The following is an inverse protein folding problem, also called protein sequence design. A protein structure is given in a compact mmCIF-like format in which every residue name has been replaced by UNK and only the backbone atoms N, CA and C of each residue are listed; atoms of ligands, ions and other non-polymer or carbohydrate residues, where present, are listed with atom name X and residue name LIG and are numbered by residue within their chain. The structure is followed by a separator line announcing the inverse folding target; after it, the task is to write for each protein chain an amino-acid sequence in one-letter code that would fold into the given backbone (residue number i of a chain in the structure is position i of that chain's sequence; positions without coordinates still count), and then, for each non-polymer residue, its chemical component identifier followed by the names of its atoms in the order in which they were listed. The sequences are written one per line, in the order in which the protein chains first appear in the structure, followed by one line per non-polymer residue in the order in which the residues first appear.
data_IF_663798928435
#
_entry.id   IF_663798928435
#
_cell.length_a   1.000
_cell.length_b   1.000
_cell.length_c   1.000
_cell.angle_alpha   90.00
_cell.angle_beta   90.00
_cell.angle_gamma   90.00
#
_symmetry.space_group_name_H-M   'P 1'
#
loop_
_entity.id
_entity.type
_entity.pdbx_description
1 polymer ?
#
# COMPACT_ATOMS: atom_id res chain seq x y z
N UNK A 1 7.72 -16.49 -6.21
CA UNK A 1 6.61 -14.89 -5.31
C UNK A 1 5.70 -15.43 -5.27
N UNK A 2 4.94 -14.67 -3.64
CA UNK A 2 3.81 -14.56 -3.21
C UNK A 2 2.67 -13.09 -3.21
N UNK A 3 2.07 -12.92 -3.63
CA UNK A 3 1.36 -11.40 -3.13
C UNK A 3 0.37 -11.84 -2.70
N UNK A 4 -0.43 -10.98 -1.83
CA UNK A 4 -1.27 -11.36 -1.10
C UNK A 4 -2.20 -9.73 -0.46
N UNK A 5 -3.29 -10.33 -0.84
CA UNK A 5 -4.42 -8.42 -0.76
C UNK A 5 -5.11 -8.89 0.41
N UNK A 6 -6.26 -8.30 1.27
CA UNK A 6 -7.06 -8.48 1.68
C UNK A 6 -8.80 -7.90 1.50
N UNK A 7 -9.36 -8.25 1.82
CA UNK A 7 -11.14 -7.51 2.02
C UNK A 7 -11.25 -7.29 3.12
N UNK A 8 -12.17 -6.29 3.30
CA UNK A 8 -12.63 -5.96 4.97
C UNK A 8 -13.58 -7.18 4.87
N UNK A 9 -13.68 -7.64 5.82
CA UNK A 9 -14.77 -8.84 6.52
C UNK A 9 -15.51 -8.08 7.35
N UNK A 10 -16.86 -9.05 6.98
CA UNK A 10 -17.82 -8.13 8.09
C UNK A 10 -17.50 -8.28 9.42
N UNK A 11 -17.35 -7.57 10.34
CA UNK A 11 -16.68 -7.96 11.88
C UNK A 11 -17.26 -8.36 12.44
N UNK A 12 -19.12 -8.30 12.48
CA UNK A 12 -19.87 -9.63 12.92
C UNK A 12 -20.15 -10.76 12.73
N UNK A 13 -19.70 -11.32 11.15
CA UNK A 13 -19.34 -12.12 10.88
C UNK A 13 -18.32 -13.42 11.50
N UNK A 14 -18.43 -14.45 11.12
CA UNK A 14 -17.65 -15.64 11.12
C UNK A 14 -16.19 -15.56 11.13
N UNK A 15 -15.98 -14.90 9.70
CA UNK A 15 -15.02 -14.45 9.07
C UNK A 15 -13.95 -13.07 10.06
N UNK A 16 -14.71 -12.10 10.18
CA UNK A 16 -14.71 -11.34 11.05
C UNK A 16 -14.08 -11.05 12.64
N UNK A 17 -14.74 -12.51 13.15
CA UNK A 17 -14.09 -12.50 14.25
C UNK A 17 -13.09 -13.90 14.40
N UNK A 18 -12.61 -14.38 13.04
CA UNK A 18 -11.41 -15.12 13.55
C UNK A 18 -10.39 -14.57 13.93
N UNK A 19 -9.68 -15.35 14.69
CA UNK A 19 -8.52 -15.10 15.11
C UNK A 19 -7.22 -14.93 14.01
N UNK A 20 -7.78 -13.28 13.57
CA UNK A 20 -6.40 -12.61 12.85
C UNK A 20 -5.11 -12.59 13.24
N UNK A 21 -4.54 -12.68 14.37
CA UNK A 21 -3.26 -12.23 15.01
C UNK A 21 -3.05 -13.97 15.01
N UNK A 22 -3.58 -14.81 15.19
CA UNK A 22 -2.53 -16.53 14.85
C UNK A 22 -2.68 -16.71 13.52
N UNK A 23 -3.52 -15.74 12.49
CA UNK A 23 -3.53 -16.18 11.10
C UNK A 23 -2.36 -15.64 10.40
N UNK A 24 -1.85 -15.22 11.05
CA UNK A 24 -0.87 -13.60 10.20
C UNK A 24 0.11 -13.92 10.74
N UNK A 25 0.26 -14.89 12.10
CA UNK A 25 1.80 -15.65 12.61
C UNK A 25 1.97 -16.98 11.56
N UNK A 26 0.74 -17.30 10.72
CA UNK A 26 1.25 -18.68 9.77
C UNK A 26 1.48 -18.08 8.72
N UNK A 27 0.84 -17.23 8.35
CA UNK A 27 1.20 -17.00 6.98
C UNK A 27 1.82 -15.84 6.49
N UNK A 28 2.41 -14.92 6.93
CA UNK A 28 3.28 -13.77 7.00
C UNK A 28 4.56 -14.05 6.31
N UNK A 29 5.58 -15.69 7.01
CA UNK A 29 7.10 -16.03 6.59
C UNK A 29 6.18 -16.70 5.09
N UNK A 30 5.41 -16.59 4.36
CA UNK A 30 5.60 -17.17 3.19
C UNK A 30 4.49 -16.12 2.42
N UNK A 31 4.73 -14.94 2.62
CA UNK A 31 4.34 -13.70 1.84
C UNK A 31 5.03 -12.65 1.64
N UNK A 32 5.31 -12.36 0.31
CA UNK A 32 6.77 -11.72 -0.36
C UNK A 32 6.11 -10.44 -0.21
N UNK A 33 4.55 -9.81 -0.69
CA UNK A 33 4.60 -8.84 -0.92
C UNK A 33 3.41 -8.65 -0.39
N UNK A 34 2.94 -7.92 0.77
CA UNK A 34 1.09 -8.05 1.47
C UNK A 34 1.01 -6.47 1.18
N UNK A 35 -0.56 -6.41 0.62
CA UNK A 35 -1.32 -5.00 0.14
C UNK A 35 -2.28 -4.53 0.54
N UNK A 36 -2.90 -4.76 1.63
CA UNK A 36 -4.38 -5.20 2.52
C UNK A 36 -3.86 -3.04 2.47
N UNK A 37 -5.78 -2.35 2.57
CA UNK A 37 -5.71 -1.08 3.24
C UNK A 37 -5.01 -1.15 4.68
N UNK A 38 -5.59 0.18 5.24
CA UNK A 38 -4.96 0.43 6.79
C UNK A 38 -6.47 0.06 7.01
N UNK A 39 -7.37 0.24 6.70
CA UNK A 39 -8.36 -0.65 7.61
C UNK A 39 -8.95 -1.65 7.69
N UNK A 40 -8.54 -2.55 6.32
CA UNK A 40 -8.54 -3.96 6.55
C UNK A 40 -7.44 -4.67 7.75
N UNK A 41 -6.41 -4.38 7.70
CA UNK A 41 -5.21 -4.25 8.72
C UNK A 41 -5.63 -4.03 9.79
N UNK A 42 -5.91 -2.67 10.09
CA UNK A 42 -6.80 -2.43 11.43
C UNK A 42 -7.67 -3.30 11.79
N UNK A 43 -9.00 -3.50 11.59
CA UNK A 43 -9.62 -4.75 11.87
C UNK A 43 -8.95 -5.86 12.36
N UNK A 44 -7.55 -6.48 11.37
CA UNK A 44 -7.29 -7.69 11.82
C UNK A 44 -5.84 -7.76 12.70
N UNK A 45 -5.36 -6.67 12.78
CA UNK A 45 -4.37 -6.32 13.54
C UNK A 45 -4.77 -6.12 15.11
N UNK A 46 -5.56 -4.98 15.43
CA UNK A 46 -6.51 -4.18 16.41
C UNK A 46 -7.81 -4.27 16.47
N UNK A 47 -8.79 -4.55 16.94
CA UNK A 47 -10.25 -4.55 16.82
C UNK A 47 -10.75 -3.88 17.49
N UNK A 48 -10.05 -3.61 18.76
CA UNK A 48 -10.29 -2.18 19.84
C UNK A 48 -10.85 -1.39 19.41
N UNK A 49 -9.37 -1.02 19.10
CA UNK A 49 -8.70 0.49 18.22
C UNK A 49 -9.55 0.69 16.70
N UNK A 50 -9.62 -0.31 15.99
CA UNK A 50 -10.26 -0.15 15.34
C UNK A 50 -11.94 0.73 15.28
N UNK A 51 -12.31 -0.40 16.01
CA UNK A 51 -13.81 -0.17 16.75
C UNK A 51 -14.19 1.36 17.39
N UNK A 52 -13.02 2.33 18.34
CA UNK A 52 -12.43 3.26 18.46
C UNK A 52 -12.47 4.06 17.25
N UNK A 53 -11.74 3.92 16.95
CA UNK A 53 -11.77 5.30 14.76
C UNK A 53 -13.25 5.25 14.77
N UNK A 54 -13.78 4.07 14.21
CA UNK A 54 -15.46 4.05 13.49
C UNK A 54 -16.19 4.83 14.62
N UNK A 55 -15.85 4.89 16.02
CA UNK A 55 -17.17 5.37 16.51
C UNK A 55 -16.66 6.75 16.49
N UNK A 56 -15.26 7.23 16.51
CA UNK A 56 -15.40 8.88 16.64
C UNK A 56 -15.79 9.60 15.58
N UNK A 57 -15.99 8.46 14.42
CA UNK A 57 -16.82 9.61 12.97
C UNK A 57 -15.64 9.55 11.66
N UNK A 58 -14.87 9.94 12.08
CA UNK A 58 -13.67 10.23 11.00
C UNK A 58 -12.94 8.63 10.85
N UNK A 59 -13.10 8.74 8.95
CA UNK A 59 -12.52 7.80 8.36
C UNK A 59 -11.45 7.07 8.87
N UNK A 60 -10.96 5.87 9.13
CA UNK A 60 -9.83 5.62 9.49
C UNK A 60 -8.52 5.94 8.38
N UNK A 61 -8.91 5.65 7.35
CA UNK A 61 -7.51 6.13 6.33
C UNK A 61 -7.53 7.89 6.28
N UNK A 62 -8.46 8.42 6.98
CA UNK A 62 -8.35 10.24 6.96
C UNK A 62 -7.68 10.64 8.12
N UNK A 63 -7.88 9.64 9.75
CA UNK A 63 -7.21 9.84 10.88
C UNK A 63 -6.59 8.90 10.93
N UNK A 64 -6.10 8.10 10.54
CA UNK A 64 -4.71 7.51 11.25
C UNK A 64 -3.60 7.67 11.27
N UNK A 65 -2.69 7.88 12.40
CA UNK A 65 -1.26 8.86 12.53
C UNK A 65 -0.21 7.53 11.92
N UNK A 66 0.66 8.20 11.56
CA UNK A 66 1.65 7.19 10.48
C UNK A 66 2.54 6.61 11.67
N UNK A 67 2.23 6.58 12.62
CA UNK A 67 2.61 5.98 13.91
C UNK A 67 2.15 4.61 13.95
N UNK A 68 0.73 4.72 13.58
CA UNK A 68 0.26 3.19 14.08
C UNK A 68 0.34 2.65 11.89
N UNK A 69 0.48 3.13 10.83
CA UNK A 69 0.96 2.42 9.71
C UNK A 69 2.57 1.80 9.87
N UNK A 70 3.27 2.22 10.70
CA UNK A 70 4.67 2.15 10.98
C UNK A 70 4.73 0.64 12.12
N UNK A 71 3.49 0.79 12.92
CA UNK A 71 3.80 -0.26 13.90
C UNK A 71 3.17 -1.66 13.49
N UNK A 72 1.97 -1.25 12.61
CA UNK A 72 1.43 -2.32 11.93
C UNK A 72 2.28 -2.82 10.91
N UNK A 73 2.97 -2.47 9.68
CA UNK A 73 4.18 -2.96 9.18
C UNK A 73 5.40 -3.28 9.64
N UNK A 74 5.68 -2.88 10.77
CA UNK A 74 7.10 -3.37 11.28
C UNK A 74 6.83 -4.77 12.29
N UNK A 75 5.09 -4.85 12.87
CA UNK A 75 4.80 -6.34 12.74
C UNK A 75 4.65 -7.56 12.06
N UNK A 76 4.40 -6.89 11.16
CA UNK A 76 4.43 -8.00 9.85
C UNK A 76 5.37 -7.81 9.28
N UNK A 77 6.41 -7.15 8.81
CA UNK A 77 7.39 -7.56 8.90
C UNK A 77 8.37 -8.27 9.80
N UNK A 78 8.12 -8.27 11.05
CA UNK A 78 8.81 -9.36 12.15
C UNK A 78 8.19 -10.58 12.11
N UNK A 79 7.07 -10.72 11.46
CA UNK A 79 6.53 -12.10 11.52
C UNK A 79 6.99 -13.02 9.87
N UNK A 80 8.00 -11.93 9.63
CA UNK A 80 8.79 -12.88 7.93
C UNK A 80 7.83 -12.53 6.91
N UNK A 81 6.99 -11.33 6.48
CA UNK A 81 6.58 -10.89 5.08
C UNK A 81 7.87 -9.95 4.88
N UNK A 82 8.10 -9.77 3.08
CA UNK A 82 8.85 -9.16 2.69
C UNK A 82 8.95 -7.94 2.60
N UNK A 83 7.54 -7.35 2.29
CA UNK A 83 7.27 -6.25 1.89
C UNK A 83 5.91 -5.47 2.20
N UNK A 84 5.59 -4.88 2.98
CA UNK A 84 4.27 -4.53 3.12
C UNK A 84 3.90 -3.11 2.78
N UNK A 85 2.66 -3.01 1.96
CA UNK A 85 2.06 -1.84 1.49
C UNK A 85 0.85 -1.69 1.97
N UNK A 86 0.59 -0.47 2.42
CA UNK A 86 -0.63 -0.06 3.31
C UNK A 86 -1.26 0.85 3.04
N UNK A 87 -2.31 0.65 1.38
CA UNK A 87 -3.15 1.61 0.76
C UNK A 87 -3.89 2.11 1.81
N UNK A 88 -3.84 3.59 1.97
CA UNK A 88 -4.14 4.79 2.34
C UNK A 88 -5.21 5.63 1.85
N UNK A 89 -5.74 4.91 0.42
CA UNK A 89 -6.87 5.93 -0.16
C UNK A 89 -6.69 7.08 -0.75
N UNK A 90 -7.45 8.34 -0.39
CA UNK A 90 -6.79 9.57 -1.10
C UNK A 90 -5.87 10.35 -0.72
N UNK A 91 -4.84 9.37 0.59
CA UNK A 91 -3.55 9.85 1.44
C UNK A 91 -2.15 9.17 0.42
N UNK A 92 -2.56 8.03 -0.14
CA UNK A 92 -1.77 6.93 -0.66
C UNK A 92 -1.46 5.88 -0.21
N UNK A 93 -0.36 5.63 -0.74
CA UNK A 93 0.28 4.15 0.08
C UNK A 93 1.95 4.19 1.06
N UNK A 94 1.46 3.68 1.85
CA UNK A 94 2.90 3.88 2.76
C UNK A 94 3.31 2.48 2.35
N UNK A 95 4.44 1.83 2.15
CA UNK A 95 5.21 1.19 2.28
C UNK A 95 6.60 1.15 3.30
N UNK A 96 6.60 -0.94 3.73
CA UNK A 96 8.17 -1.05 4.52
C UNK A 96 8.51 -2.32 4.20
N UNK A 97 9.74 -1.99 4.13
CA UNK A 97 10.70 -3.36 3.67
C UNK A 97 11.32 -4.34 4.80
N UNK A 98 11.44 -5.15 3.90
CA UNK A 98 12.75 -6.00 5.19
C UNK A 98 14.10 -6.06 4.43
N UNK A 99 14.81 -6.56 5.29
CA UNK A 99 16.72 -6.30 5.23
C UNK A 99 17.10 -7.42 3.83
N UNK A 100 17.84 -6.88 3.25
CA UNK A 100 18.47 -7.88 1.84
C UNK A 100 18.41 -9.19 2.37
N UNK A 101 18.35 -9.91 3.26
CA UNK A 101 18.47 -11.32 3.49
C UNK A 101 17.39 -12.07 2.80
N UNK A 102 16.26 -10.87 3.49
CA UNK A 102 14.72 -11.58 3.17
C UNK A 102 14.24 -11.54 1.74
N UNK A 103 14.91 -10.44 1.05
CA UNK A 103 14.32 -9.96 0.03
C UNK A 103 14.93 -10.81 -1.00
N UNK A 104 16.13 -11.09 -0.44
CA UNK A 104 16.71 -12.02 -1.56
C UNK A 104 15.98 -13.65 -2.38
N UNK A 105 14.98 -13.77 -1.05
CA UNK A 105 14.51 -14.96 -1.44
C UNK A 105 12.80 -14.79 -2.70
N UNK A 106 12.79 -13.26 -2.65
CA UNK A 106 11.82 -12.77 -3.54
C UNK A 106 12.24 -13.08 -5.28
N UNK A 107 12.48 -14.45 -5.94
CA UNK A 107 12.77 -14.79 -7.17
C UNK A 107 13.03 -13.60 -8.22
N UNK A 108 11.85 -12.74 -8.20
CA UNK A 108 11.51 -11.30 -8.97
C UNK A 108 12.35 -10.45 -8.59
N UNK A 109 12.99 -10.02 -7.79
CA UNK A 109 14.02 -9.21 -7.43
C UNK A 109 15.22 -9.11 -7.78
N UNK A 110 15.96 -8.45 -8.76
CA UNK A 110 16.96 -9.11 -9.08
C UNK A 110 18.48 -8.16 -8.26
N UNK A 111 19.31 -8.74 -7.86
CA UNK A 111 20.84 -8.38 -7.23
C UNK A 111 20.50 -6.28 -6.87
N UNK A 112 20.14 -5.94 -7.91
CA UNK A 112 20.32 -4.64 -8.01
C UNK A 112 19.40 -3.69 -6.93
N UNK A 113 17.86 -4.69 -7.68
CA UNK A 113 16.74 -4.19 -6.54
C UNK A 113 17.09 -4.84 -4.99
N UNK A 114 17.34 -5.53 -4.70
CA UNK A 114 17.62 -6.12 -3.62
C UNK A 114 18.20 -4.56 -2.57
N UNK A 115 18.86 -3.78 -2.98
CA UNK A 115 19.62 -3.11 -2.41
C UNK A 115 18.80 -1.79 -2.54
N UNK A 116 17.89 -1.42 -3.69
CA UNK A 116 17.10 -0.54 -4.03
C UNK A 116 15.88 -0.94 -2.77
N UNK A 117 15.94 -2.03 -2.40
CA UNK A 117 14.43 -2.25 -1.70
C UNK A 117 14.51 -2.45 -0.34
N UNK A 118 15.53 -2.76 0.05
CA UNK A 118 15.84 -3.06 1.63
C UNK A 118 15.68 -2.36 2.94
N UNK A 119 15.30 -2.20 3.60
CA UNK A 119 15.28 -1.93 5.17
C UNK A 119 14.46 -0.53 4.72
N UNK A 120 14.04 0.14 3.74
CA UNK A 120 12.95 1.26 3.20
C UNK A 120 11.88 1.24 3.90
N UNK A 121 11.59 2.43 4.31
CA UNK A 121 10.09 2.78 4.68
C UNK A 121 9.49 4.50 4.05
N UNK A 122 8.91 4.23 2.92
CA UNK A 122 8.21 5.24 1.97
C UNK A 122 6.84 5.64 1.90
N UNK A 123 6.64 6.44 1.71
CA UNK A 123 5.48 7.66 1.35
C UNK A 123 4.99 7.69 -0.05
N UNK A 124 4.23 7.23 -0.96
CA UNK A 124 3.89 7.67 -1.78
C UNK A 124 2.71 8.09 -2.32
N UNK A 125 2.52 9.42 -2.24
CA UNK A 125 1.42 10.53 -2.38
C UNK A 125 0.31 9.90 -3.36
N UNK A 126 -0.61 10.11 -2.76
CA UNK A 126 -1.91 9.44 -3.95
C UNK A 126 -1.86 11.12 -5.24
N UNK A 127 -2.78 10.89 -6.16
CA UNK A 127 -2.82 11.99 -6.96
C UNK A 127 -4.23 12.75 -6.97
N UNK A 128 -4.20 13.95 -7.07
CA UNK A 128 -5.42 14.89 -6.68
C UNK A 128 -6.76 14.13 -8.16
N UNK A 129 -7.98 14.54 -7.69
CA UNK A 129 -8.86 14.27 -8.86
C UNK A 129 -10.03 14.77 -8.38
N UNK A 130 -10.97 15.86 -9.28
CA UNK A 130 -12.57 16.37 -8.65
C UNK A 130 -12.82 15.55 -9.18
N UNK A 131 -12.99 14.64 -10.49
CA UNK A 131 -13.63 14.12 -11.39
C UNK A 131 -14.00 11.97 -10.82
N UNK A 132 -14.09 11.93 -9.27
CA UNK A 132 -14.71 10.78 -8.99
C UNK A 132 -15.42 10.05 -9.37
N UNK A 133 -15.40 9.34 -9.79
CA UNK A 133 -16.75 8.76 -10.54
C UNK A 133 -17.18 7.49 -9.84
N UNK A 134 -16.31 6.50 -9.23
CA UNK A 134 -16.58 5.29 -8.30
C UNK A 134 -15.06 5.16 -8.00
N UNK A 135 -14.98 4.62 -6.72
CA UNK A 135 -13.82 4.14 -5.83
C UNK A 135 -13.99 2.22 -5.82
N UNK A 136 -14.71 1.65 -6.42
CA UNK A 136 -14.96 0.54 -6.52
C UNK A 136 -13.74 -0.08 -7.11
N UNK A 137 -12.88 -0.80 -7.03
CA UNK A 137 -11.87 -1.88 -7.31
C UNK A 137 -10.38 -1.19 -7.36
N UNK A 138 -11.01 0.22 -6.84
CA UNK A 138 -9.26 1.11 -7.04
C UNK A 138 -8.32 0.56 -6.22
N UNK A 139 -8.46 -0.27 -4.79
CA UNK A 139 -7.23 -1.14 -4.52
C UNK A 139 -7.05 -1.96 -4.80
N UNK A 140 -8.08 -2.93 -5.98
CA UNK A 140 -7.15 -4.12 -6.54
C UNK A 140 -6.35 -3.30 -7.75
N UNK A 141 -6.80 -2.20 -8.76
CA UNK A 141 -6.19 -1.71 -9.24
C UNK A 141 -4.40 -1.30 -8.88
N UNK A 142 -4.97 -0.71 -7.73
CA UNK A 142 -3.41 -0.07 -7.28
C UNK A 142 -2.60 -1.55 -6.98
N UNK A 143 -3.12 -2.49 -6.70
CA UNK A 143 -2.20 -4.13 -6.64
C UNK A 143 -1.83 -4.14 -8.00
N UNK A 144 -2.99 -4.15 -8.88
CA UNK A 144 -2.21 -4.23 -10.35
C UNK A 144 -1.24 -3.45 -10.90
N UNK A 145 -1.30 -2.18 -10.77
CA UNK A 145 -0.11 -1.42 -10.94
C UNK A 145 1.07 -1.88 -10.07
N UNK A 146 0.81 -1.43 -8.51
CA UNK A 146 2.37 -2.19 -8.01
C UNK A 146 2.75 -2.90 -8.62
N UNK A 147 2.02 -4.53 -8.81
CA UNK A 147 2.63 -5.58 -9.50
C UNK A 147 3.20 -5.58 -10.90
N UNK A 148 2.27 -4.99 -11.41
CA UNK A 148 2.88 -4.60 -13.19
C UNK A 148 4.22 -3.89 -12.96
N UNK A 149 4.58 -2.81 -12.17
CA UNK A 149 5.71 -2.41 -12.51
C UNK A 149 6.99 -2.96 -11.59
N UNK A 150 6.61 -3.75 -10.68
CA UNK A 150 7.85 -4.71 -10.17
C UNK A 150 8.18 -5.69 -11.57
N UNK A 151 7.16 -6.58 -12.25
CA UNK A 151 7.21 -7.18 -13.18
C UNK A 151 8.28 -6.46 -14.33
N UNK A 152 7.98 -5.60 -14.72
CA UNK A 152 8.63 -4.61 -15.02
C UNK A 152 9.91 -3.93 -14.94
N UNK A 153 10.64 -4.06 -13.78
CA UNK A 153 11.97 -4.54 -12.70
C UNK A 153 12.05 -2.63 -12.50
N UNK A 154 10.59 -2.02 -12.14
CA UNK A 154 10.92 -0.67 -11.64
C UNK A 154 11.76 -0.79 -10.31
N UNK A 155 12.17 0.87 -10.11
CA UNK A 155 12.12 0.40 -8.52
C UNK A 155 10.87 1.01 -7.48
N UNK A 156 11.43 0.61 -6.09
CA UNK A 156 10.47 0.65 -5.01
C UNK A 156 9.59 2.39 -5.20
N UNK A 157 9.78 3.10 -5.55
CA UNK A 157 9.59 4.27 -5.64
C UNK A 157 8.20 4.70 -6.64
N UNK A 158 8.94 3.98 -8.21
CA UNK A 158 8.22 3.78 -9.16
C UNK A 158 7.08 2.72 -9.14
N UNK A 159 7.15 2.08 -8.40
CA UNK A 159 6.46 0.69 -8.43
C UNK A 159 5.15 1.34 -7.41
N UNK A 160 5.59 2.15 -6.29
CA UNK A 160 4.62 2.75 -5.53
C UNK A 160 3.44 3.87 -6.49
N UNK A 161 4.40 4.79 -6.95
CA UNK A 161 3.79 5.65 -8.46
C UNK A 161 2.76 4.49 -9.08
N UNK A 162 3.06 3.70 -9.52
CA UNK A 162 2.35 2.41 -10.57
C UNK A 162 0.76 2.35 -10.20
N UNK A 163 0.97 2.02 -8.47
CA UNK A 163 0.12 1.78 -7.86
C UNK A 163 -1.00 2.36 -7.40
N UNK A 164 -0.52 3.72 -7.36
CA UNK A 164 -1.28 4.94 -7.01
C UNK A 164 -1.93 5.27 -8.48
N UNK A 165 -1.11 5.57 -9.35
CA UNK A 165 -1.26 5.86 -10.88
C UNK A 165 -2.81 4.95 -10.98
N UNK A 166 -2.50 3.57 -11.09
CA UNK A 166 -4.10 2.61 -11.69
C UNK A 166 -4.87 3.02 -10.53
N UNK A 167 -4.61 3.00 -9.50
CA UNK A 167 -5.71 3.22 -8.06
C UNK A 167 -6.68 4.57 -8.76
N UNK A 168 -5.68 6.06 -8.92
CA UNK A 168 -6.25 6.76 -9.20
C UNK A 168 -7.02 6.74 -10.77
N UNK A 169 -6.38 6.23 -11.82
CA UNK A 169 -7.23 5.87 -13.09
C UNK A 169 -8.54 4.98 -12.89
N UNK A 170 -8.87 4.55 -11.99
CA UNK A 170 -10.13 3.60 -11.74
C UNK A 170 -11.00 4.54 -11.35
N UNK A 171 -10.69 5.30 -10.09
CA UNK A 171 -11.76 6.21 -9.72
C UNK A 171 -12.57 7.53 -11.16
N UNK A 172 -12.20 7.44 -12.20
CA UNK A 172 -12.67 7.66 -13.40
C UNK A 172 -13.73 7.26 -14.52
N UNK A 173 -14.09 5.88 -13.66
CA UNK A 173 -15.09 4.58 -13.94
C UNK A 173 -15.94 4.44 -13.25
N UNK A 174 -17.08 3.90 -13.90
CA UNK A 174 -18.29 3.70 -12.94
C UNK A 174 -18.09 2.02 -12.66
N UNK A 175 -17.26 1.56 -13.41
CA UNK A 175 -17.05 0.06 -13.10
C UNK A 175 -15.48 0.00 -12.49
N UNK A 176 -15.09 -1.33 -12.10
CA UNK A 176 -13.59 -1.59 -11.48
C UNK A 176 -12.42 -1.85 -12.40
N UNK A 177 -12.54 -1.60 -13.83
CA UNK A 177 -11.27 -1.92 -14.78
C UNK A 177 -11.56 -1.00 -16.07
N UNK A 178 -12.49 -0.63 -16.89
CA UNK A 178 -12.32 0.24 -17.83
C UNK A 178 -11.45 1.92 -17.85
N UNK A 179 -11.37 2.47 -16.56
CA UNK A 179 -10.41 3.66 -16.19
C UNK A 179 -8.84 3.29 -16.56
N UNK A 180 -8.73 2.10 -16.84
CA UNK A 180 -7.01 2.08 -16.45
C UNK A 180 -6.57 1.52 -17.93
N UNK A 181 -5.82 2.59 -18.26
CA UNK A 181 -4.86 2.82 -19.49
C UNK A 181 -3.87 1.62 -19.67
N UNK A 182 -3.29 1.37 -20.94
CA UNK A 182 -1.85 0.66 -21.10
C UNK A 182 -0.35 0.92 -20.42
N UNK A 183 0.13 0.37 -20.53
CA UNK A 183 1.23 0.58 -19.22
C UNK A 183 1.99 1.97 -20.14
N UNK A 184 2.08 2.00 -21.23
CA UNK A 184 2.75 3.26 -21.93
C UNK A 184 2.29 4.41 -21.69
N UNK A 185 0.49 4.16 -21.58
CA UNK A 185 -0.48 5.49 -20.84
C UNK A 185 0.10 6.06 -19.52
N UNK A 186 -0.58 4.90 -18.72
CA UNK A 186 0.15 5.17 -17.14
C UNK A 186 1.56 5.74 -17.57
N UNK A 187 2.47 6.15 -17.95
CA UNK A 187 3.96 6.22 -18.05
C UNK A 187 3.85 7.47 -18.36
N UNK A 188 2.90 7.62 -19.47
CA UNK A 188 2.80 9.35 -19.46
C UNK A 188 2.05 9.91 -18.87
N UNK A 189 0.87 9.30 -18.09
CA UNK A 189 0.18 10.34 -17.41
C UNK A 189 1.47 10.61 -16.19
N UNK A 190 1.61 9.56 -15.80
CA UNK A 190 2.52 9.63 -14.18
C UNK A 190 3.53 11.29 -14.27
N UNK A 191 3.54 11.24 -15.66
CA UNK A 191 4.73 12.83 -16.02
C UNK A 191 3.85 14.17 -15.70
N UNK A 192 2.50 13.76 -15.36
CA UNK A 192 1.56 14.83 -16.01
C UNK A 192 0.42 15.21 -14.47
N UNK A 193 0.60 14.00 -14.00
CA UNK A 193 0.11 13.72 -12.41
C UNK A 193 0.56 14.43 -11.43
N UNK A 194 -0.13 15.50 -10.71
CA UNK A 194 0.50 16.21 -9.05
C UNK A 194 0.04 15.22 -7.99
N UNK A 195 0.89 14.99 -6.88
CA UNK A 195 0.57 14.36 -5.60
C UNK A 195 0.08 15.25 -4.83
N UNK A 196 -1.10 15.09 -4.26
CA UNK A 196 -1.67 15.27 -2.91
C UNK A 196 -0.41 15.63 -1.80
N UNK A 197 -0.58 16.93 -0.98
CA UNK A 197 0.35 17.20 0.10
C UNK A 197 0.62 16.66 1.16
N UNK A 198 1.11 15.85 1.91
CA UNK A 198 1.41 14.93 3.03
C UNK A 198 1.70 15.66 3.99
N UNK A 199 1.03 17.14 4.85
CA UNK A 199 1.36 17.36 5.87
C UNK A 199 1.34 16.48 7.32
N UNK A 200 0.77 15.37 7.29
CA UNK A 200 0.55 14.46 8.00
C UNK A 200 2.17 13.99 8.52
N UNK A 201 2.67 13.67 7.67
CA UNK A 201 4.05 13.59 7.70
C UNK A 201 4.77 14.94 8.19
N UNK A 202 6.30 13.91 9.01
CA UNK A 202 6.84 15.06 10.02
C UNK A 202 8.43 15.21 9.42
N UNK A 203 8.93 16.00 9.85
CA UNK A 203 10.45 16.26 9.83
C UNK A 203 11.42 15.55 9.22
N UNK A 204 11.15 14.01 9.34
CA UNK A 204 12.04 12.87 9.70
C UNK A 204 11.48 12.14 7.86
N UNK A 205 10.78 12.89 7.38
CA UNK A 205 10.57 12.35 5.67
C UNK A 205 10.74 13.32 4.78
N UNK A 206 11.83 12.83 3.84
CA UNK A 206 12.82 13.44 2.81
C UNK A 206 12.06 12.94 1.19
N UNK A 207 12.24 14.02 0.39
CA UNK A 207 11.80 13.87 -1.10
C UNK A 207 12.36 12.53 -1.84
N UNK A 208 11.93 11.68 -2.20
CA UNK A 208 12.69 10.96 -3.26
C UNK A 208 13.46 12.12 -4.68
N UNK A 209 14.15 10.85 -5.21
CA UNK A 209 13.84 11.61 -6.80
C UNK A 209 12.98 11.22 -7.39
N UNK A 210 11.67 10.65 -6.96
CA UNK A 210 10.22 10.07 -7.51
C UNK A 210 9.43 11.60 -7.04
N UNK A 211 8.79 12.49 -7.93
CA UNK A 211 8.12 13.44 -7.76
C UNK A 211 6.83 12.67 -6.21
N UNK A 212 6.63 13.43 -5.07
CA UNK A 212 5.37 12.53 -4.45
C UNK A 212 5.77 11.12 -3.69
N UNK A 213 6.83 11.05 -4.40
CA UNK A 213 7.25 9.68 -3.03
C UNK A 213 8.23 10.72 -1.86
N UNK A 214 7.85 10.11 -0.72
CA UNK A 214 9.02 10.49 0.61
C UNK A 214 9.50 9.46 1.18
N UNK A 215 10.79 9.09 1.49
CA UNK A 215 11.57 8.22 2.10
C UNK A 215 11.69 8.91 3.70
N UNK A 216 11.60 8.09 5.19
CA UNK A 216 12.13 8.05 6.50
C UNK A 216 13.19 8.03 6.51
N UNK A 217 14.31 8.86 6.93
CA UNK A 217 15.23 8.71 7.68
C UNK A 217 15.62 8.10 8.90
#
# INVERSE_FOLDING_TARGET
MTSLDMALPDPNSEAGRMNWQGWLRNVMPHVDFFMPSIEEMLLLWDREQWGEFRRHGNGIVDSAPIALYREIAGGLLALGCGAVMLKAGARGIYAKTADAERLRRISILSAPAHQNWANRELWSAAFADENIQSAAGSGDCAVAGFLTALLHAKSLEETLQFGNCLGWQNLRALDTVSGVGTLAETELLLKKLHPVTTPFLDQSWRATACTGVLERE
#
